data_IF_444146767763
#
_entry.id   IF_444146767763
#
_cell.length_a   1.000
_cell.length_b   1.000
_cell.length_c   1.000
_cell.angle_alpha   90.00
_cell.angle_beta   90.00
_cell.angle_gamma   90.00
#
_symmetry.space_group_name_H-M   'P 1'
#
loop_
_entity.id
_entity.type
_entity.pdbx_description
1 polymer ?
#
# COMPACT_ATOMS: atom_id res chain seq x y z
N UNK A 1 10.13 -6.79 9.83
CA UNK A 1 10.41 -5.70 10.08
C UNK A 1 11.05 -5.08 10.87
N UNK A 2 12.46 -4.48 10.80
CA UNK A 2 13.03 -4.24 11.56
C UNK A 2 12.88 -2.79 11.97
N UNK A 3 12.40 -2.30 10.76
CA UNK A 3 12.04 -0.59 10.79
C UNK A 3 10.74 -0.08 10.26
N UNK A 4 10.25 0.92 10.81
CA UNK A 4 8.67 1.36 10.83
C UNK A 4 8.85 3.12 10.49
N UNK A 5 7.95 3.85 9.22
CA UNK A 5 8.53 5.18 8.73
C UNK A 5 6.93 5.62 8.83
N UNK A 6 6.64 6.76 9.14
CA UNK A 6 5.52 7.23 8.50
C UNK A 6 5.90 9.16 7.78
N UNK A 7 5.75 8.96 6.54
CA UNK A 7 6.32 10.00 5.34
C UNK A 7 4.42 10.38 5.01
N UNK A 8 5.08 11.67 4.76
CA UNK A 8 3.71 12.53 3.89
C UNK A 8 4.01 11.87 2.04
N UNK A 9 2.81 10.96 1.65
CA UNK A 9 2.63 11.49 0.48
C UNK A 9 2.41 12.21 -0.51
N UNK A 10 2.49 13.43 0.14
CA UNK A 10 2.80 14.84 -1.04
C UNK A 10 2.96 16.10 -0.02
N UNK A 11 3.83 17.13 -0.44
CA UNK A 11 4.33 17.92 -0.14
C UNK A 11 3.09 19.50 -0.17
N UNK A 12 3.45 19.89 0.75
CA UNK A 12 2.17 21.34 0.66
C UNK A 12 2.15 22.08 -0.91
N UNK A 13 2.96 21.78 -2.03
CA UNK A 13 3.27 21.87 -3.30
C UNK A 13 2.55 20.83 -4.32
N UNK A 14 2.12 19.80 -3.60
CA UNK A 14 1.20 18.75 -4.70
C UNK A 14 2.02 17.46 -4.85
N UNK A 15 4.02 18.38 -4.87
CA UNK A 15 4.41 17.02 -5.11
C UNK A 15 4.60 16.02 -4.33
N UNK A 16 4.98 14.54 -4.96
CA UNK A 16 6.08 13.41 -3.67
C UNK A 16 6.52 14.09 -2.91
N UNK A 17 6.68 13.66 -1.56
CA UNK A 17 7.79 13.67 -0.85
C UNK A 17 9.06 13.14 -1.35
N UNK A 18 10.17 13.96 -1.17
CA UNK A 18 11.30 13.02 -1.05
C UNK A 18 11.58 11.52 -0.49
N UNK A 19 10.98 12.16 0.92
CA UNK A 19 11.32 10.84 1.71
C UNK A 19 10.55 9.62 1.26
N UNK A 20 9.12 9.71 0.48
CA UNK A 20 8.66 8.35 0.23
C UNK A 20 9.64 7.42 -1.51
N UNK A 21 10.79 8.33 -1.74
CA UNK A 21 11.40 7.77 -2.67
C UNK A 21 12.70 6.99 -2.23
N UNK A 22 13.40 7.18 -0.72
CA UNK A 22 14.41 6.55 -0.02
C UNK A 22 12.95 5.57 0.58
N UNK A 23 11.89 6.11 1.36
CA UNK A 23 11.19 4.53 1.82
C UNK A 23 11.13 3.65 0.60
N UNK A 24 10.64 4.01 -0.36
CA UNK A 24 10.49 3.23 -1.52
C UNK A 24 11.62 1.98 -1.46
N UNK A 25 12.80 2.57 -1.66
CA UNK A 25 14.05 1.47 -1.53
C UNK A 25 14.23 0.83 -0.28
N UNK A 26 13.55 1.59 0.86
CA UNK A 26 13.91 0.19 2.30
C UNK A 26 13.35 -1.25 2.24
N UNK A 27 13.64 -1.70 3.65
CA UNK A 27 12.52 -3.24 3.87
C UNK A 27 11.88 -2.75 4.83
N UNK A 28 11.56 -1.26 5.10
CA UNK A 28 10.63 -1.01 6.00
C UNK A 28 8.96 -1.51 5.85
N UNK A 29 8.41 -1.21 7.12
CA UNK A 29 6.69 -0.69 7.25
C UNK A 29 6.59 0.70 6.61
N UNK A 30 6.25 1.17 5.77
CA UNK A 30 6.35 2.50 5.22
C UNK A 30 4.79 2.56 5.34
N UNK A 31 4.31 3.51 6.62
CA UNK A 31 3.07 4.32 5.93
C UNK A 31 2.82 5.43 5.37
N UNK A 32 1.88 5.48 4.64
CA UNK A 32 1.66 7.10 3.96
C UNK A 32 0.67 7.81 4.31
N UNK A 33 0.86 8.56 4.41
CA UNK A 33 0.26 9.98 4.96
C UNK A 33 -0.29 10.65 3.66
N UNK A 34 -1.65 11.20 3.26
CA UNK A 34 -1.76 11.96 2.75
C UNK A 34 -1.51 12.03 1.40
N UNK A 35 -1.56 10.41 0.83
CA UNK A 35 -0.79 9.47 -0.39
C UNK A 35 -1.87 9.50 -1.36
N UNK A 36 -3.00 9.51 -0.71
CA UNK A 36 -4.23 8.87 -2.28
C UNK A 36 -4.43 9.58 -3.20
N UNK A 37 -4.55 11.14 -3.50
CA UNK A 37 -4.35 11.84 -4.67
C UNK A 37 -3.33 11.22 -5.22
N UNK A 38 -2.39 10.87 -4.86
CA UNK A 38 -0.96 10.50 -5.57
C UNK A 38 -0.59 9.10 -5.62
N UNK A 39 -1.83 8.06 -5.43
CA UNK A 39 -1.74 6.77 -5.08
C UNK A 39 -1.00 5.89 -6.66
N UNK A 40 -1.20 6.30 -7.39
CA UNK A 40 -1.03 5.58 -9.13
C UNK A 40 0.47 5.92 -9.33
N UNK A 41 1.49 7.29 -8.95
CA UNK A 41 2.64 7.72 -8.44
C UNK A 41 3.44 7.00 -7.86
N UNK A 42 2.77 7.00 -6.58
CA UNK A 42 3.71 5.87 -5.42
C UNK A 42 3.69 5.19 -5.69
N UNK A 43 2.67 4.08 -5.51
CA UNK A 43 2.60 2.91 -6.58
C UNK A 43 3.73 2.56 -7.65
N UNK A 44 4.36 3.41 -8.54
CA UNK A 44 4.86 3.68 -9.50
C UNK A 44 6.27 3.39 -8.94
N UNK A 45 6.29 4.22 -8.20
CA UNK A 45 7.55 4.12 -7.11
C UNK A 45 8.27 2.89 -6.45
N UNK A 46 7.09 2.45 -6.35
CA UNK A 46 7.83 0.65 -5.44
C UNK A 46 7.82 0.13 -6.76
N UNK A 47 7.00 -0.08 -7.48
CA UNK A 47 7.28 -0.91 -8.73
C UNK A 47 7.80 -0.80 -9.34
N UNK A 48 9.25 0.52 -9.41
CA UNK A 48 10.47 0.13 -9.89
C UNK A 48 11.86 0.07 -9.20
N UNK A 49 11.40 -0.37 -7.74
CA UNK A 49 12.32 -0.73 -7.26
C UNK A 49 12.23 -2.48 -6.69
N UNK A 50 11.48 -2.95 -7.62
CA UNK A 50 10.78 -4.14 -8.05
C UNK A 50 10.32 -4.42 -6.59
N UNK A 51 9.25 -4.21 -6.38
CA UNK A 51 8.35 -4.44 -5.09
C UNK A 51 6.98 -4.72 -5.72
N UNK A 52 6.35 -5.10 -6.69
CA UNK A 52 5.30 -5.19 -7.02
C UNK A 52 4.37 -6.18 -6.81
N UNK A 53 4.98 -7.01 -6.06
CA UNK A 53 4.35 -8.25 -4.99
C UNK A 53 4.39 -7.65 -3.63
N UNK A 54 4.62 -6.62 -2.92
CA UNK A 54 4.67 -6.43 -1.58
C UNK A 54 3.27 -5.74 -1.27
N UNK A 55 2.66 -6.46 -0.36
CA UNK A 55 1.61 -6.32 0.15
C UNK A 55 1.53 -4.60 0.21
N UNK A 56 0.02 -4.59 0.38
CA UNK A 56 -0.77 -2.61 0.42
C UNK A 56 -1.93 -3.01 1.34
N UNK A 57 -2.09 -1.94 2.29
CA UNK A 57 -3.53 -1.69 2.64
C UNK A 57 -3.97 -0.06 2.52
N UNK A 58 -5.13 0.25 1.85
CA UNK A 58 -5.49 1.07 1.85
C UNK A 58 -6.63 1.03 3.09
N UNK A 59 -6.39 2.16 3.76
CA UNK A 59 -7.25 2.11 5.12
C UNK A 59 -8.38 3.67 5.08
N UNK A 60 -9.67 3.79 4.77
CA UNK A 60 -10.10 5.04 5.12
C UNK A 60 -10.87 4.92 6.32
N UNK A 61 -10.87 6.27 7.07
CA UNK A 61 -11.66 6.36 8.07
C UNK A 61 -11.28 5.42 9.14
N UNK A 62 -10.51 4.95 9.22
CA UNK A 62 -9.49 3.67 10.40
C UNK A 62 -10.14 3.40 11.68
N UNK A 63 -10.00 2.60 12.53
CA UNK A 63 -11.06 2.91 14.12
C UNK A 63 -12.40 3.40 14.12
N UNK A 64 -12.98 3.60 13.05
CA UNK A 64 -14.69 3.83 12.38
C UNK A 64 -15.48 3.36 12.22
N UNK A 65 -16.91 3.12 12.51
CA UNK A 65 -18.18 1.93 12.28
C UNK A 65 -17.83 2.53 10.69
N UNK A 66 -17.61 3.40 10.26
CA UNK A 66 -17.28 3.64 8.71
C UNK A 66 -16.33 3.30 7.83
N UNK A 67 -15.18 2.16 8.44
CA UNK A 67 -13.97 1.75 8.18
C UNK A 67 -14.41 1.04 6.67
N UNK A 68 -13.04 1.32 5.48
CA UNK A 68 -13.14 1.27 3.91
C UNK A 68 -11.61 0.40 4.02
N UNK A 69 -11.19 -0.75 3.90
CA UNK A 69 -10.16 -1.94 3.62
C UNK A 69 -10.16 -1.82 2.13
N UNK A 70 -9.29 -1.44 1.32
CA UNK A 70 -9.06 -1.63 -0.13
C UNK A 70 -7.16 -2.55 0.31
N UNK A 71 -7.17 -4.12 0.22
CA UNK A 71 -6.08 -4.86 0.44
C UNK A 71 -5.41 -5.82 -0.83
N UNK A 72 -4.47 -5.24 -1.21
CA UNK A 72 -4.05 -6.05 -2.52
C UNK A 72 -2.06 -6.01 -2.05
N UNK A 73 -1.66 -6.18 -3.56
CA UNK A 73 -0.29 -6.16 -3.51
C UNK A 73 -0.18 -5.17 -4.34
N UNK A 74 1.49 -4.10 -4.29
CA UNK A 74 1.73 -2.96 -4.89
C UNK A 74 1.16 -2.79 -6.67
N UNK A 75 1.23 -3.91 -7.19
CA UNK A 75 0.71 -4.27 -8.50
C UNK A 75 -0.90 -4.04 -9.03
N UNK A 76 -1.60 -4.42 -8.16
CA UNK A 76 -3.17 -4.27 -7.77
C UNK A 76 -4.21 -3.54 -6.84
N UNK A 77 -3.10 -3.11 -6.09
CA UNK A 77 -3.76 -1.91 -5.43
C UNK A 77 -4.75 -0.50 -5.69
N UNK A 78 -4.51 -0.56 -6.75
CA UNK A 78 -4.61 0.73 -7.77
C UNK A 78 -6.42 1.20 -8.04
N UNK A 79 -6.43 -0.69 -8.09
CA UNK A 79 -7.23 -1.27 -9.02
C UNK A 79 -8.42 -1.83 -7.76
N UNK A 80 -8.02 -2.13 -6.65
CA UNK A 80 -8.84 -2.79 -5.43
C UNK A 80 -9.34 -1.14 -4.64
N UNK A 81 -8.25 -0.47 -5.27
CA UNK A 81 -8.81 1.58 -4.19
C UNK A 81 -10.38 1.89 -5.39
N UNK A 82 -10.13 1.02 -6.44
CA UNK A 82 -11.02 2.20 -7.29
C UNK A 82 -12.59 0.96 -7.23
N UNK A 83 -12.25 -0.01 -7.08
CA UNK A 83 -13.16 -0.73 -6.86
C UNK A 83 -14.10 -0.92 -5.27
N UNK A 84 -13.52 -0.27 -4.84
CA UNK A 84 -13.99 -0.14 -2.90
C UNK A 84 -14.44 1.03 -3.02
N UNK A 85 -14.06 2.40 -4.19
CA UNK A 85 -14.51 3.71 -3.77
C UNK A 85 -13.74 4.10 -2.15
N UNK A 86 -12.76 3.95 -2.32
CA UNK A 86 -11.67 4.62 -1.08
C UNK A 86 -11.78 6.02 -1.44
N UNK A 87 -11.80 6.81 -1.02
CA UNK A 87 -11.27 8.41 -1.28
C UNK A 87 -11.07 8.90 0.27
N UNK A 88 -10.53 10.14 0.10
CA UNK A 88 -9.53 10.50 1.25
C UNK A 88 -10.65 11.06 2.16
N UNK A 89 -9.76 11.04 3.66
CA UNK A 89 -8.64 10.77 4.07
C UNK A 89 -8.50 9.43 3.80
N UNK A 90 -7.38 9.00 3.38
CA UNK A 90 -6.99 7.45 3.36
C UNK A 90 -5.42 7.34 3.65
N UNK A 91 -4.55 6.21 4.85
CA UNK A 91 -4.02 5.99 5.22
C UNK A 91 -3.63 4.86 4.09
N UNK A 92 -2.25 4.81 3.28
CA UNK A 92 -1.57 3.40 2.69
C UNK A 92 -0.62 3.17 3.52
N UNK A 93 -0.76 1.39 3.64
CA UNK A 93 0.40 1.28 4.47
C UNK A 93 1.37 -0.08 3.22
N UNK A 94 2.44 0.12 2.94
CA UNK A 94 3.17 -0.76 2.14
C UNK A 94 4.41 -1.47 3.10
N UNK A 95 4.40 -3.18 3.04
CA UNK A 95 5.02 -3.89 3.83
C UNK A 95 4.38 -4.81 3.92
N UNK A 96 5.14 -6.14 4.22
CA UNK A 96 4.87 -7.48 4.72
C UNK A 96 4.30 -7.84 5.81
N UNK A 97 3.82 -6.37 6.25
CA UNK A 97 3.22 -6.41 7.82
C UNK A 97 1.57 -6.63 7.42
N UNK A 98 1.63 -6.15 6.04
CA UNK A 98 -0.06 -5.87 5.67
C UNK A 98 -0.44 -7.46 5.34
N UNK A 99 0.47 -8.64 5.08
CA UNK A 99 0.23 -9.98 4.91
C UNK A 99 -0.47 -10.65 6.47
N UNK A 100 -0.19 -10.21 7.07
CA UNK A 100 -0.83 -10.63 8.46
C UNK A 100 -2.10 -10.50 8.80
N UNK A 101 -3.04 -9.25 7.96
CA UNK A 101 -4.17 -9.42 8.17
C UNK A 101 -5.04 -10.50 7.72
N UNK A 102 -6.29 -11.17 8.13
CA UNK A 102 -7.03 -11.66 7.61
C UNK A 102 -7.76 -11.53 6.35
N UNK A 103 -7.78 -10.91 5.80
CA UNK A 103 -8.41 -10.23 4.57
C UNK A 103 -7.45 -10.60 3.66
N UNK A 104 -5.83 -10.55 3.61
CA UNK A 104 -4.88 -10.64 2.52
C UNK A 104 -4.31 -12.71 2.29
N UNK A 105 -5.41 -13.15 3.56
CA UNK A 105 -5.21 -14.39 3.15
C UNK A 105 -5.59 -15.14 1.76
N UNK A 106 -6.87 -14.70 1.31
CA UNK A 106 -7.07 -15.26 -0.25
C UNK A 106 -6.18 -15.16 -0.73
N UNK A 107 -5.61 -14.00 -1.20
CA UNK A 107 -4.55 -13.43 -2.02
C UNK A 107 -3.25 -14.27 -1.81
N UNK A 108 -2.51 -14.62 -0.54
CA UNK A 108 -1.76 -15.22 -0.15
C UNK A 108 -1.85 -16.77 -0.85
N UNK A 109 -3.23 -17.12 -0.38
CA UNK A 109 -3.14 -18.46 -0.79
C UNK A 109 -3.25 -18.49 -2.77
N UNK A 110 -4.26 -17.26 -3.24
CA UNK A 110 -3.98 -17.73 -4.73
C UNK A 110 -2.86 -17.48 -5.31
N UNK A 111 -1.68 -17.05 -4.70
CA UNK A 111 0.10 -16.69 -4.64
C UNK A 111 0.48 -18.06 -4.75
N UNK A 112 0.25 -18.77 -3.75
CA UNK A 112 0.82 -19.81 -3.26
C UNK A 112 0.64 -21.12 -4.10
N UNK A 113 -0.93 -21.49 -4.42
CA UNK A 113 -1.24 -21.94 -5.61
C UNK A 113 -0.56 -21.93 -7.28
N UNK A 114 -0.90 -20.73 -7.05
CA UNK A 114 0.32 -20.53 -8.92
C UNK A 114 1.82 -20.79 -8.72
N UNK A 115 2.30 -21.07 -7.40
CA UNK A 115 3.47 -21.84 -7.65
C UNK A 115 3.69 -23.15 -7.19
N UNK A 116 2.77 -23.64 -7.15
CA UNK A 116 2.66 -25.34 -7.06
C UNK A 116 2.44 -25.80 -8.40
N UNK A 117 1.55 -24.98 -9.39
CA UNK A 117 1.24 -25.28 -11.06
C UNK A 117 3.06 -24.99 -11.63
N UNK A 118 4.13 -24.91 -11.15
CA UNK A 118 4.90 -23.51 -12.04
C UNK A 118 6.09 -24.44 -11.77
#
# INVERSE_FOLDING_TARGET
SESFWVVTGTTANGKISNDLYEAARSKATVVVLMGLGKLKEIVKLFQNEGKGSLPVAAIQSGSTQTEKLAIGVVDTIVEVVEEKGIQAPALLIFGQVVSLHPSFQPIKDFYEALKEEL
#
